data_IF_105984535938
#
_entry.id   IF_105984535938
#
_cell.length_a   1.000
_cell.length_b   1.000
_cell.length_c   1.000
_cell.angle_alpha   90.00
_cell.angle_beta   90.00
_cell.angle_gamma   90.00
#
_symmetry.space_group_name_H-M   'P 1'
#
loop_
_entity.id
_entity.type
_entity.pdbx_description
1 polymer ?
#
# COMPACT_ATOMS: atom_id res chain seq x y z
N UNK A 1 -39.52 11.99 -8.08
CA UNK A 1 -39.00 10.87 -8.01
C UNK A 1 -37.21 10.78 -8.93
N UNK A 2 -36.59 10.35 -8.26
CA UNK A 2 -35.17 10.44 -8.35
C UNK A 2 -34.48 9.53 -9.27
N UNK A 3 -34.39 9.48 -10.71
CA UNK A 3 -34.19 9.04 -11.92
C UNK A 3 -32.67 8.46 -11.44
N UNK A 4 -32.45 7.29 -10.82
CA UNK A 4 -31.16 6.63 -10.46
C UNK A 4 -30.97 6.36 -12.23
N UNK A 5 -29.65 6.68 -12.85
CA UNK A 5 -29.33 6.74 -14.42
C UNK A 5 -28.53 5.04 -13.91
N UNK A 6 -29.41 4.77 -14.24
CA UNK A 6 -28.25 2.47 -14.44
C UNK A 6 -27.59 2.76 -15.76
N UNK A 7 -26.49 1.81 -15.27
CA UNK A 7 -25.61 1.89 -16.56
C UNK A 7 -27.05 0.88 -17.53
N UNK A 8 -26.44 0.98 -18.92
CA UNK A 8 -27.01 0.06 -19.88
C UNK A 8 -26.89 -1.52 -19.45
N UNK A 9 -26.03 -1.86 -18.65
CA UNK A 9 -25.57 -3.43 -17.61
C UNK A 9 -26.80 -3.43 -16.44
N UNK A 10 -27.55 -2.49 -16.13
CA UNK A 10 -28.48 -2.35 -15.02
C UNK A 10 -27.72 -2.70 -13.49
N UNK A 11 -26.15 -2.81 -13.83
CA UNK A 11 -25.21 -2.24 -12.39
C UNK A 11 -25.16 -0.73 -12.66
N UNK A 12 -25.22 -0.42 -11.35
CA UNK A 12 -24.57 1.08 -10.81
C UNK A 12 -23.31 1.04 -11.36
N UNK A 13 -23.22 2.59 -11.46
CA UNK A 13 -21.42 2.92 -11.97
C UNK A 13 -21.06 2.87 -11.07
N UNK A 14 -19.67 2.24 -11.52
CA UNK A 14 -17.88 2.41 -9.88
C UNK A 14 -18.22 4.15 -9.76
N UNK A 15 -17.46 4.26 -8.30
CA UNK A 15 -17.65 5.28 -8.21
C UNK A 15 -15.93 6.41 -8.94
N UNK A 16 -16.18 7.25 -9.13
CA UNK A 16 -15.46 8.63 -9.16
C UNK A 16 -14.78 9.09 -8.07
N UNK A 17 -13.43 8.36 -8.41
CA UNK A 17 -11.87 8.92 -7.41
C UNK A 17 -11.65 9.93 -8.00
N UNK A 18 -11.23 10.77 -7.26
CA UNK A 18 -10.29 11.77 -7.58
C UNK A 18 -8.55 11.65 -6.35
N UNK A 19 -7.53 11.59 -7.75
CA UNK A 19 -6.08 11.43 -6.95
C UNK A 19 -5.64 12.94 -7.19
N UNK A 20 -4.32 13.15 -6.28
CA UNK A 20 -3.66 14.25 -5.89
C UNK A 20 -2.25 13.77 -6.76
N UNK A 21 -1.50 13.73 -7.98
CA UNK A 21 -0.10 12.81 -8.57
C UNK A 21 0.96 13.98 -8.51
N UNK A 22 1.87 13.99 -8.33
CA UNK A 22 3.54 14.04 -9.03
C UNK A 22 3.07 14.92 -10.48
N UNK A 23 3.52 16.08 -10.53
CA UNK A 23 3.28 17.13 -12.06
C UNK A 23 4.12 15.92 -12.99
N UNK A 24 4.94 15.66 -12.69
CA UNK A 24 5.60 14.80 -13.89
C UNK A 24 5.06 13.63 -13.76
N UNK A 25 4.51 12.88 -13.18
CA UNK A 25 3.78 11.62 -13.11
C UNK A 25 2.55 11.66 -13.93
N UNK A 26 2.04 12.91 -13.53
CA UNK A 26 0.79 13.36 -14.51
C UNK A 26 1.30 13.71 -15.99
N UNK A 27 2.25 14.17 -16.33
CA UNK A 27 2.74 13.97 -17.74
C UNK A 27 3.07 13.39 -18.61
N UNK A 28 4.08 12.55 -17.77
CA UNK A 28 4.06 10.83 -18.68
C UNK A 28 2.82 9.97 -19.01
N UNK A 29 1.67 10.02 -17.78
CA UNK A 29 0.49 9.31 -17.97
C UNK A 29 -0.15 10.01 -19.18
N UNK A 30 -0.38 11.15 -19.33
CA UNK A 30 -1.07 12.33 -20.83
C UNK A 30 0.17 11.69 -22.34
N UNK A 31 0.57 11.46 -22.09
CA UNK A 31 1.78 11.21 -23.10
C UNK A 31 1.61 9.89 -23.29
N UNK A 32 1.62 8.73 -22.46
CA UNK A 32 1.21 7.49 -23.12
C UNK A 32 -0.24 7.47 -23.20
N UNK A 33 -0.74 8.05 -22.84
CA UNK A 33 -2.48 8.40 -23.22
C UNK A 33 -2.46 8.49 -24.75
N UNK A 34 -2.17 9.81 -25.18
CA UNK A 34 -2.17 10.14 -26.37
C UNK A 34 -1.24 8.90 -27.30
N UNK A 35 -0.36 8.51 -26.68
CA UNK A 35 0.34 7.79 -27.54
C UNK A 35 -0.41 6.25 -28.18
N UNK A 36 -1.07 5.96 -27.04
CA UNK A 36 -2.20 4.30 -27.21
C UNK A 36 -3.79 5.06 -27.58
N UNK A 37 -4.09 6.15 -27.73
CA UNK A 37 -5.31 6.80 -28.21
C UNK A 37 -6.34 6.43 -27.22
N UNK A 38 -5.94 6.78 -25.78
CA UNK A 38 -6.55 6.40 -24.96
C UNK A 38 -6.65 7.68 -24.16
N UNK A 39 -7.70 7.32 -22.90
CA UNK A 39 -7.78 8.66 -21.93
C UNK A 39 -7.12 8.33 -21.25
N UNK A 40 -6.64 9.35 -20.35
CA UNK A 40 -6.09 9.08 -18.77
C UNK A 40 -6.28 8.46 -17.94
N UNK A 41 -7.82 8.27 -17.84
CA UNK A 41 -8.31 7.61 -16.97
C UNK A 41 -8.57 6.01 -17.43
N UNK A 42 -8.19 5.89 -18.23
CA UNK A 42 -8.78 4.20 -19.03
C UNK A 42 -7.13 4.28 -18.73
N UNK A 43 -6.17 4.74 -18.87
CA UNK A 43 -4.59 3.93 -19.27
C UNK A 43 -4.19 4.48 -17.24
N UNK A 44 -4.62 5.03 -16.74
CA UNK A 44 -4.16 4.30 -14.99
C UNK A 44 -5.48 3.25 -14.92
N UNK A 45 -6.07 3.16 -15.18
CA UNK A 45 -6.96 1.91 -14.66
C UNK A 45 -6.11 0.59 -15.36
N UNK A 46 -5.48 0.39 -16.62
CA UNK A 46 -5.28 -0.76 -17.23
C UNK A 46 -3.95 -0.90 -16.53
N UNK A 47 -2.76 0.39 -16.34
CA UNK A 47 -1.81 0.07 -15.15
C UNK A 47 -1.86 -0.09 -14.01
N UNK A 48 -2.85 0.42 -13.46
CA UNK A 48 -3.37 -0.18 -11.86
C UNK A 48 -3.29 -1.67 -11.75
N UNK A 49 -4.39 -2.30 -12.66
CA UNK A 49 -4.73 -3.69 -12.87
C UNK A 49 -3.33 -4.17 -13.15
N UNK A 50 -2.75 -4.17 -14.10
CA UNK A 50 -1.99 -4.49 -14.18
C UNK A 50 -0.50 -4.86 -13.15
N UNK A 51 -0.33 -3.47 -12.40
CA UNK A 51 0.32 -3.41 -11.45
C UNK A 51 0.02 -4.29 -9.90
N UNK A 52 -1.45 -4.34 -9.41
CA UNK A 52 -2.23 -5.63 -8.77
C UNK A 52 -1.85 -6.53 -9.03
N UNK A 53 -2.10 -7.40 -10.62
CA UNK A 53 -1.68 -8.54 -10.47
C UNK A 53 -0.26 -8.87 -10.95
N UNK A 54 0.92 -7.90 -11.19
CA UNK A 54 2.27 -8.06 -10.84
C UNK A 54 2.78 -8.56 -9.45
N UNK A 55 1.14 -7.39 -8.47
CA UNK A 55 1.78 -7.45 -6.91
C UNK A 55 1.61 -8.74 -6.69
N UNK A 56 0.21 -9.15 -7.11
CA UNK A 56 -0.38 -10.87 -6.42
C UNK A 56 1.18 -11.85 -6.59
N UNK A 57 1.24 -11.66 -8.42
CA UNK A 57 1.97 -13.06 -8.79
C UNK A 57 3.29 -12.83 -8.22
N UNK A 58 3.97 -11.40 -7.88
CA UNK A 58 5.24 -11.36 -7.28
C UNK A 58 5.12 -11.70 -5.77
N UNK A 59 4.23 -12.02 -5.52
CA UNK A 59 3.86 -12.21 -3.60
C UNK A 59 3.81 -13.49 -3.81
N UNK A 60 3.62 -14.22 -4.63
CA UNK A 60 3.65 -15.93 -4.85
C UNK A 60 4.56 -16.65 -5.39
N UNK A 61 5.52 -15.42 -5.77
CA UNK A 61 7.29 -15.44 -6.01
C UNK A 61 7.80 -15.58 -4.92
N UNK A 62 7.81 -14.56 -4.58
CA UNK A 62 9.23 -13.56 -3.51
C UNK A 62 8.77 -13.83 -1.97
N UNK A 63 7.42 -14.41 -1.58
CA UNK A 63 6.76 -15.31 -0.76
C UNK A 63 7.74 -16.33 0.14
N UNK A 64 7.90 -16.92 -0.88
CA UNK A 64 8.69 -18.30 -1.34
C UNK A 64 10.75 -17.60 -1.01
N UNK A 65 11.16 -17.08 -1.49
CA UNK A 65 12.07 -16.44 -1.94
C UNK A 65 13.33 -14.97 -0.75
N UNK A 66 12.21 -14.28 -0.40
CA UNK A 66 12.54 -13.18 0.50
C UNK A 66 12.58 -13.37 2.08
N UNK A 67 11.90 -14.52 2.42
CA UNK A 67 11.60 -15.06 3.71
C UNK A 67 12.90 -16.14 4.41
N UNK A 68 13.54 -16.44 3.39
CA UNK A 68 14.53 -17.77 4.14
C UNK A 68 16.24 -16.71 4.10
N UNK A 69 16.56 -15.55 4.22
CA UNK A 69 17.80 -14.76 4.13
C UNK A 69 17.21 -13.64 5.21
N UNK A 70 17.60 -13.58 6.20
CA UNK A 70 17.40 -12.79 7.52
C UNK A 70 18.67 -11.70 7.46
N UNK A 71 19.41 -11.77 6.29
CA UNK A 71 20.58 -11.02 5.92
C UNK A 71 20.35 -9.85 5.60
N UNK A 72 19.76 -9.68 4.64
CA UNK A 72 19.19 -8.26 3.69
C UNK A 72 18.13 -6.96 4.27
N UNK A 73 17.98 -7.46 5.93
CA UNK A 73 16.82 -7.05 6.13
C UNK A 73 17.49 -5.69 6.70
N UNK A 74 16.98 -4.01 6.81
CA UNK A 74 17.85 -3.13 7.31
C UNK A 74 17.23 -3.49 8.72
N UNK A 75 18.24 -3.15 9.90
CA UNK A 75 18.31 -3.54 11.34
C UNK A 75 17.39 -2.84 12.30
N UNK A 76 16.97 -1.64 11.51
CA UNK A 76 15.17 -1.19 11.78
C UNK A 76 14.24 -1.46 11.79
N UNK A 77 14.26 -2.37 10.54
CA UNK A 77 13.14 -3.06 9.88
C UNK A 77 12.73 -4.42 10.54
N UNK A 78 13.97 -5.38 11.02
CA UNK A 78 13.87 -6.30 11.69
C UNK A 78 13.85 -5.76 13.05
N UNK A 79 13.18 -4.88 13.64
CA UNK A 79 13.14 -4.28 14.97
C UNK A 79 11.95 -3.64 14.85
N UNK A 80 11.15 -3.24 13.95
CA UNK A 80 9.74 -2.84 14.04
C UNK A 80 9.04 -4.06 13.80
N UNK A 81 9.44 -5.02 12.40
CA UNK A 81 8.42 -6.40 12.85
C UNK A 81 8.79 -6.93 14.12
N UNK A 82 9.52 -7.46 14.87
CA UNK A 82 9.54 -7.87 16.20
C UNK A 82 8.77 -7.21 17.18
N UNK A 83 8.68 -6.28 17.01
CA UNK A 83 7.58 -5.12 18.17
C UNK A 83 6.25 -5.14 17.43
N UNK A 84 6.02 -5.00 16.47
CA UNK A 84 4.55 -5.54 15.65
C UNK A 84 4.18 -6.78 15.89
N UNK A 85 5.19 -8.10 15.79
CA UNK A 85 4.40 -9.32 16.04
C UNK A 85 3.94 -9.85 17.28
N UNK A 86 4.64 -8.74 18.39
CA UNK A 86 4.05 -9.04 19.90
C UNK A 86 2.93 -8.78 19.90
N UNK A 87 2.12 -9.40 20.44
CA UNK A 87 0.74 -9.06 20.86
C UNK A 87 0.42 -8.19 21.69
N UNK A 88 -0.26 -7.17 22.12
CA UNK A 88 -0.07 -6.03 23.06
C UNK A 88 -0.48 -6.63 24.39
N UNK A 89 0.28 -7.23 25.54
CA UNK A 89 0.16 -7.51 26.80
C UNK A 89 0.31 -6.27 27.42
N UNK A 90 -0.33 -6.89 28.71
CA UNK A 90 -0.50 -5.86 30.06
C UNK A 90 0.91 -6.11 30.48
N UNK A 91 1.78 -5.14 31.14
CA UNK A 91 2.90 -5.35 31.91
C UNK A 91 2.44 -5.68 33.05
N UNK A 92 2.37 -6.92 33.21
CA UNK A 92 2.36 -7.55 34.71
C UNK A 92 2.77 -7.36 36.11
N UNK A 93 1.82 -6.39 36.89
CA UNK A 93 2.57 -5.61 38.02
C UNK A 93 2.45 -4.26 38.36
N UNK A 94 2.74 -3.56 39.39
CA UNK A 94 2.77 -2.21 39.96
C UNK A 94 4.02 -1.86 39.16
N UNK A 95 4.31 -0.90 38.69
CA UNK A 95 5.38 0.05 37.82
C UNK A 95 6.43 -0.03 38.77
N UNK A 96 7.28 -0.54 38.76
CA UNK A 96 9.09 -0.53 39.45
C UNK A 96 9.46 0.92 39.26
N UNK A 97 9.55 1.60 40.31
CA UNK A 97 10.54 3.05 40.45
C UNK A 97 11.51 2.54 40.43
N UNK A 98 12.30 2.84 38.96
CA UNK A 98 13.58 2.96 38.84
C UNK A 98 14.29 4.55 39.84
N UNK A 99 15.39 3.94 40.61
CA UNK A 99 16.48 5.29 41.19
C UNK A 99 17.11 5.36 40.10
N UNK A 100 17.39 6.86 39.59
CA UNK A 100 18.31 6.96 39.26
C UNK A 100 19.72 7.17 40.17
N UNK A 101 20.94 7.30 39.97
CA UNK A 101 22.27 7.36 40.82
C UNK A 101 22.33 8.77 40.87
N UNK A 102 22.38 9.34 41.76
CA UNK A 102 23.05 11.14 41.58
C UNK A 102 24.65 11.11 41.98
N UNK A 103 25.21 11.43 41.13
CA UNK A 103 26.38 11.35 41.62
C UNK A 103 26.59 12.98 42.16
N UNK A 104 27.50 12.61 43.54
CA UNK A 104 27.68 13.81 44.33
C UNK A 104 29.39 13.62 44.26
#
# INVERSE_FOLDING_TARGET
>A
MPTRQTSTSGKPKSPRIQVVLPEDLCARLTALAEQESRTVSNMARVLIQQGVQRHEQGDAGQSAAKESSPAAMRAEDRLRNSLEAQQPRRLRGAPRRLRLHRPG
#
